data_IF_498432129249
#
_entry.id   IF_498432129249
#
_cell.length_a   1.000
_cell.length_b   1.000
_cell.length_c   1.000
_cell.angle_alpha   90.00
_cell.angle_beta   90.00
_cell.angle_gamma   90.00
#
_symmetry.space_group_name_H-M   'P 1'
#
loop_
_entity.id
_entity.type
_entity.pdbx_description
1 polymer ?
#
# COMPACT_ATOMS: atom_id res chain seq x y z
N UNK A 1 -23.99 -28.49 -18.03
CA UNK A 1 -23.61 -29.42 -17.74
C UNK A 1 -21.82 -29.19 -17.05
N UNK A 2 -22.67 -29.75 -16.04
CA UNK A 2 -21.44 -30.03 -14.66
C UNK A 2 -20.13 -30.34 -15.19
N UNK A 3 -19.08 -28.99 -14.78
CA UNK A 3 -17.62 -29.34 -14.64
C UNK A 3 -17.25 -29.65 -13.74
N UNK A 4 -16.96 -31.31 -13.91
CA UNK A 4 -15.97 -32.27 -12.39
C UNK A 4 -14.96 -31.17 -12.44
N UNK A 5 -14.43 -31.35 -11.43
CA UNK A 5 -13.38 -30.81 -10.93
C UNK A 5 -11.69 -31.73 -11.21
N UNK A 6 -11.32 -31.18 -11.66
CA UNK A 6 -9.77 -32.51 -12.20
C UNK A 6 -9.35 -32.92 -11.00
N UNK A 7 -9.25 -34.24 -10.88
CA UNK A 7 -8.79 -35.10 -10.17
C UNK A 7 -7.36 -35.65 -10.35
N UNK A 8 -6.62 -35.32 -8.81
CA UNK A 8 -4.97 -35.74 -9.07
C UNK A 8 -4.78 -37.28 -9.70
N UNK A 9 -4.17 -37.24 -10.86
CA UNK A 9 -3.85 -38.64 -11.36
C UNK A 9 -2.45 -39.32 -10.71
N UNK A 10 -2.77 -40.48 -10.25
CA UNK A 10 -1.98 -41.62 -9.56
C UNK A 10 -0.38 -40.53 -8.62
N UNK A 11 -0.09 -40.69 -7.82
CA UNK A 11 1.16 -40.27 -6.82
C UNK A 11 2.19 -41.34 -6.84
N UNK A 12 2.85 -41.62 -7.61
CA UNK A 12 4.44 -42.05 -7.10
C UNK A 12 4.87 -40.94 -6.19
N UNK A 13 5.46 -41.94 -5.19
CA UNK A 13 6.06 -41.27 -3.85
C UNK A 13 6.76 -39.75 -4.32
N UNK A 14 6.85 -38.59 -3.87
CA UNK A 14 7.71 -37.55 -4.27
C UNK A 14 7.16 -37.14 -5.55
N UNK A 15 6.26 -36.86 -6.53
CA UNK A 15 6.11 -36.44 -7.61
C UNK A 15 4.24 -36.24 -7.72
N UNK A 16 4.16 -34.61 -8.26
CA UNK A 16 2.41 -34.17 -8.42
C UNK A 16 2.37 -33.92 -9.98
N UNK A 17 1.19 -34.92 -10.47
CA UNK A 17 0.88 -34.60 -11.73
C UNK A 17 0.12 -33.44 -11.87
N UNK A 18 0.00 -32.36 -12.79
CA UNK A 18 -1.31 -31.65 -13.14
C UNK A 18 -1.19 -31.55 -14.64
N UNK A 19 -2.61 -31.88 -14.89
CA UNK A 19 -2.73 -31.62 -16.23
C UNK A 19 -3.65 -30.80 -16.58
N UNK A 20 -3.27 -29.72 -17.86
CA UNK A 20 -4.43 -28.55 -18.23
C UNK A 20 -4.42 -28.87 -19.60
N UNK A 21 -6.05 -28.54 -20.15
CA UNK A 21 -6.93 -29.26 -20.89
C UNK A 21 -6.38 -28.35 -22.28
N UNK A 22 -5.95 -26.96 -22.08
CA UNK A 22 -6.02 -25.91 -22.71
C UNK A 22 -4.46 -25.94 -23.03
N UNK A 23 -3.23 -26.02 -24.04
CA UNK A 23 -2.39 -26.16 -24.48
C UNK A 23 -1.97 -24.45 -25.04
N UNK A 24 -2.78 -23.96 -25.01
CA UNK A 24 -2.51 -22.09 -25.28
C UNK A 24 -2.23 -21.56 -23.88
N UNK A 25 -3.02 -21.82 -23.01
CA UNK A 25 -3.90 -21.30 -21.94
C UNK A 25 -2.14 -21.47 -21.20
N UNK A 26 -1.93 -23.09 -21.39
CA UNK A 26 -0.59 -23.71 -20.45
C UNK A 26 0.77 -22.68 -20.53
N UNK A 27 0.90 -22.36 -22.17
CA UNK A 27 1.91 -21.54 -22.64
C UNK A 27 2.06 -19.97 -22.14
N UNK A 28 0.77 -19.60 -21.79
CA UNK A 28 0.95 -18.30 -21.08
C UNK A 28 1.28 -18.59 -19.28
N UNK A 29 0.89 -19.42 -18.86
CA UNK A 29 1.03 -20.14 -17.68
C UNK A 29 2.40 -20.45 -17.51
N UNK A 30 3.20 -20.75 -18.40
CA UNK A 30 4.87 -20.89 -18.34
C UNK A 30 5.42 -19.63 -18.40
N UNK A 31 4.94 -18.47 -19.18
CA UNK A 31 5.48 -17.66 -20.29
C UNK A 31 6.56 -17.17 -20.41
N UNK A 32 6.90 -16.34 -20.90
CA UNK A 32 8.27 -16.90 -21.90
C UNK A 32 9.08 -17.11 -21.41
N UNK A 33 9.79 -18.18 -22.02
CA UNK A 33 10.84 -18.96 -21.83
C UNK A 33 10.82 -19.60 -20.65
N UNK A 34 9.35 -20.21 -20.33
CA UNK A 34 9.38 -20.54 -18.91
C UNK A 34 9.38 -19.93 -17.44
N UNK A 35 9.42 -18.57 -17.77
CA UNK A 35 10.09 -17.67 -16.72
C UNK A 35 9.06 -17.75 -15.72
N UNK A 36 7.84 -17.89 -15.66
CA UNK A 36 6.65 -18.28 -14.27
C UNK A 36 7.41 -19.44 -13.73
N UNK A 37 7.29 -20.76 -14.43
CA UNK A 37 8.11 -22.29 -13.76
C UNK A 37 9.11 -21.89 -13.09
N UNK A 38 10.45 -21.06 -13.45
CA UNK A 38 11.54 -20.89 -13.28
C UNK A 38 11.23 -20.42 -11.33
N UNK A 39 10.35 -19.48 -11.80
CA UNK A 39 10.30 -18.59 -10.48
C UNK A 39 9.56 -18.94 -9.48
N UNK A 40 8.60 -19.87 -9.57
CA UNK A 40 8.00 -20.96 -8.54
C UNK A 40 8.52 -22.00 -8.35
N UNK A 41 9.63 -22.34 -9.12
CA UNK A 41 10.58 -23.41 -8.81
C UNK A 41 11.73 -22.67 -7.64
N UNK A 42 12.12 -21.64 -7.94
CA UNK A 42 13.17 -20.95 -7.16
C UNK A 42 12.91 -20.63 -5.40
N UNK A 43 11.20 -20.33 -5.58
CA UNK A 43 10.81 -19.78 -4.41
C UNK A 43 9.99 -21.31 -3.63
N UNK A 44 9.67 -21.92 -4.11
CA UNK A 44 9.29 -23.05 -3.77
C UNK A 44 10.00 -23.99 -3.51
N UNK A 45 11.21 -24.39 -3.69
CA UNK A 45 12.17 -25.08 -3.85
C UNK A 45 11.88 -26.59 -4.70
N UNK A 46 11.31 -26.38 -5.83
CA UNK A 46 10.59 -27.99 -6.42
C UNK A 46 11.10 -27.92 -7.91
N UNK A 47 10.93 -28.61 -8.09
CA UNK A 47 11.29 -28.88 -10.19
C UNK A 47 10.53 -29.17 -10.43
N UNK A 48 9.64 -28.51 -11.56
CA UNK A 48 8.61 -28.44 -12.55
C UNK A 48 8.80 -29.33 -14.01
N UNK A 49 8.75 -30.26 -14.66
CA UNK A 49 8.85 -30.77 -16.07
C UNK A 49 7.66 -30.96 -16.44
N UNK A 50 7.59 -30.10 -17.87
CA UNK A 50 6.86 -29.85 -18.86
C UNK A 50 6.80 -30.91 -19.80
N UNK A 51 5.82 -31.80 -19.89
CA UNK A 51 5.84 -32.91 -20.95
C UNK A 51 3.88 -32.54 -21.70
N UNK A 52 4.39 -31.93 -22.77
CA UNK A 52 2.82 -31.96 -23.46
C UNK A 52 1.96 -31.03 -22.33
N UNK A 53 0.70 -31.29 -22.15
CA UNK A 53 0.12 -31.04 -21.42
C UNK A 53 -0.06 -31.14 -19.54
N UNK A 54 0.84 -31.94 -19.47
CA UNK A 54 1.73 -32.73 -18.17
C UNK A 54 2.37 -31.53 -17.44
N UNK A 55 2.62 -31.19 -15.74
CA UNK A 55 3.44 -30.31 -15.23
C UNK A 55 3.24 -31.52 -14.43
N UNK A 56 5.01 -31.99 -13.79
CA UNK A 56 5.45 -32.31 -13.06
C UNK A 56 5.79 -31.49 -11.91
N UNK A 57 5.51 -31.81 -10.83
CA UNK A 57 6.06 -30.85 -9.46
C UNK A 57 6.97 -32.17 -8.96
N UNK A 58 8.43 -31.97 -8.03
CA UNK A 58 8.98 -32.94 -7.94
C UNK A 58 9.25 -32.38 -6.82
N UNK A 59 9.50 -32.93 -5.38
CA UNK A 59 10.18 -31.93 -4.31
C UNK A 59 9.74 -32.45 -2.96
N UNK A 60 9.64 -31.75 -2.19
CA UNK A 60 9.09 -31.87 -0.81
C UNK A 60 7.42 -31.80 -0.58
N UNK A 61 6.91 -32.91 0.06
CA UNK A 61 5.13 -32.91 -0.28
C UNK A 61 4.88 -31.51 -0.10
N UNK A 62 4.64 -30.80 0.98
CA UNK A 62 4.31 -29.58 1.07
C UNK A 62 4.51 -28.46 -0.37
N UNK A 63 5.80 -28.46 -0.23
CA UNK A 63 5.94 -27.57 -1.17
C UNK A 63 5.37 -27.82 -2.53
N UNK A 64 5.55 -29.39 -2.81
CA UNK A 64 4.44 -29.79 -4.23
C UNK A 64 3.14 -29.26 -4.13
N UNK A 65 2.21 -29.25 -3.08
CA UNK A 65 0.79 -29.28 -2.78
C UNK A 65 0.85 -27.97 -2.90
N UNK A 66 1.82 -27.11 -2.56
CA UNK A 66 2.16 -25.23 -2.64
C UNK A 66 1.88 -25.22 -4.23
N UNK A 67 3.01 -25.59 -4.66
CA UNK A 67 3.45 -25.31 -6.33
C UNK A 67 2.21 -25.42 -7.01
N UNK A 68 1.90 -26.62 -6.95
CA UNK A 68 0.05 -27.53 -7.46
C UNK A 68 -1.24 -26.06 -7.28
N UNK A 69 -0.96 -25.79 -6.20
CA UNK A 69 -2.12 -24.94 -6.01
C UNK A 69 -1.73 -23.60 -6.52
N UNK A 70 -0.51 -23.06 -6.18
CA UNK A 70 -0.03 -21.81 -7.32
C UNK A 70 -0.31 -22.09 -8.86
N UNK A 71 -0.18 -22.70 -9.54
CA UNK A 71 0.07 -23.24 -10.71
C UNK A 71 -1.41 -23.40 -10.94
N UNK A 72 -2.28 -24.24 -10.15
CA UNK A 72 -3.99 -24.17 -10.57
C UNK A 72 -4.55 -23.00 -10.22
N UNK A 73 -4.25 -21.84 -9.41
CA UNK A 73 -4.47 -20.63 -9.54
C UNK A 73 -4.76 -19.51 -10.72
N UNK A 74 -3.01 -19.83 -10.83
CA UNK A 74 -3.03 -18.79 -12.28
C UNK A 74 -3.63 -19.56 -13.60
N UNK A 75 -3.57 -20.88 -13.68
CA UNK A 75 -4.18 -21.47 -15.09
C UNK A 75 -5.79 -20.97 -14.74
N UNK A 76 -7.12 -21.29 -13.73
CA UNK A 76 -8.29 -20.55 -13.44
C UNK A 76 -8.50 -19.00 -13.98
N UNK A 77 -6.68 -18.43 -13.77
CA UNK A 77 -7.46 -17.45 -14.22
C UNK A 77 -7.26 -16.84 -15.49
N UNK A 78 -5.90 -17.91 -16.21
CA UNK A 78 -5.85 -17.51 -17.90
C UNK A 78 -7.12 -18.19 -18.20
N UNK A 79 -8.40 -19.38 -17.83
CA UNK A 79 -9.71 -19.54 -18.09
C UNK A 79 -10.40 -18.70 -18.30
N UNK A 80 -10.44 -17.72 -17.47
CA UNK A 80 -11.30 -16.97 -17.35
C UNK A 80 -10.97 -15.57 -18.41
N UNK A 81 -9.72 -15.62 -19.07
CA UNK A 81 -9.56 -14.95 -20.21
C UNK A 81 -7.86 -13.72 -19.65
N UNK A 82 -7.67 -13.77 -18.09
CA UNK A 82 -6.99 -12.33 -17.57
C UNK A 82 -5.87 -13.24 -17.95
N UNK A 83 -4.65 -11.85 -18.70
CA UNK A 83 -3.14 -12.25 -18.80
C UNK A 83 -2.08 -12.88 -17.39
N UNK A 84 -1.16 -13.55 -17.15
CA UNK A 84 -0.99 -13.93 -16.16
C UNK A 84 0.80 -13.29 -16.53
N UNK A 85 1.29 -11.98 -15.84
CA UNK A 85 2.64 -11.76 -15.61
C UNK A 85 3.57 -12.05 -14.48
N UNK A 86 4.75 -12.13 -14.64
CA UNK A 86 5.42 -12.19 -13.35
C UNK A 86 4.83 -11.22 -12.24
N UNK A 87 4.31 -10.33 -12.21
CA UNK A 87 3.68 -9.62 -10.85
C UNK A 87 2.83 -10.63 -10.22
N UNK A 88 1.97 -11.38 -10.76
CA UNK A 88 0.41 -12.31 -10.86
C UNK A 88 1.20 -13.94 -10.19
N UNK A 89 2.35 -14.11 -10.64
CA UNK A 89 3.30 -15.31 -10.44
C UNK A 89 3.60 -15.03 -8.81
N UNK A 90 3.97 -13.60 -8.81
CA UNK A 90 4.91 -12.55 -7.11
C UNK A 90 3.26 -12.97 -5.99
N UNK A 91 2.39 -12.52 -6.44
CA UNK A 91 1.71 -12.62 -5.90
C UNK A 91 0.92 -13.91 -5.29
N UNK A 92 0.56 -14.76 -6.34
CA UNK A 92 0.36 -16.41 -6.27
C UNK A 92 1.33 -16.84 -5.09
N UNK A 93 2.46 -16.61 -5.24
CA UNK A 93 3.70 -17.52 -4.20
C UNK A 93 3.44 -16.73 -3.11
N UNK A 94 2.56 -15.97 -2.68
CA UNK A 94 2.82 -14.52 -1.43
C UNK A 94 1.11 -15.50 -1.28
N UNK A 95 0.65 -15.46 -1.73
CA UNK A 95 -0.61 -15.62 -1.04
C UNK A 95 -1.24 -17.10 -0.32
N UNK A 96 -0.61 -18.13 -0.96
CA UNK A 96 -1.36 -19.47 -0.11
C UNK A 96 -2.71 -18.82 -0.62
N UNK A 97 -3.17 -20.52 -1.42
CA UNK A 97 -4.77 -20.55 -1.83
C UNK A 97 -5.49 -20.66 -1.70
N UNK A 98 -6.99 -19.78 -1.74
CA UNK A 98 -8.32 -20.61 -0.95
C UNK A 98 -9.08 -20.35 -2.42
N UNK A 99 -9.93 -20.99 -2.35
CA UNK A 99 -10.62 -21.39 -3.55
C UNK A 99 -11.88 -20.53 -4.02
N UNK A 100 -12.39 -20.84 -5.48
CA UNK A 100 -13.15 -19.72 -6.10
C UNK A 100 -14.79 -20.42 -5.65
N UNK A 101 -15.49 -19.31 -6.17
CA UNK A 101 -17.05 -19.24 -6.03
C UNK A 101 -17.56 -18.00 -6.84
N UNK A 102 -19.03 -18.34 -7.65
CA UNK A 102 -20.02 -18.15 -8.42
C UNK A 102 -20.77 -16.91 -8.08
N UNK A 103 -20.83 -16.03 -8.97
CA UNK A 103 -21.02 -14.27 -8.46
C UNK A 103 -22.82 -14.53 -8.13
N UNK A 104 -22.93 -13.59 -7.36
CA UNK A 104 -23.76 -12.55 -6.85
C UNK A 104 -24.50 -11.71 -6.62
N UNK A 105 -25.36 -11.05 -6.18
CA UNK A 105 -26.16 -9.60 -6.23
C UNK A 105 -25.40 -8.33 -5.48
N UNK A 106 -25.68 -6.77 -5.99
CA UNK A 106 -25.02 -5.93 -5.08
C UNK A 106 -25.06 -5.96 -3.61
N UNK A 107 -26.19 -6.49 -3.12
CA UNK A 107 -26.11 -6.52 -1.76
C UNK A 107 -24.93 -7.63 -0.93
N UNK A 108 -25.07 -8.78 -1.92
CA UNK A 108 -24.06 -10.04 -1.74
C UNK A 108 -22.72 -9.80 -2.44
N UNK A 109 -22.80 -8.98 -3.02
CA UNK A 109 -20.82 -8.69 -3.32
C UNK A 109 -20.46 -7.80 -2.51
N UNK A 110 -21.52 -7.16 -1.63
CA UNK A 110 -20.40 -6.13 -0.23
C UNK A 110 -20.18 -7.20 0.63
N UNK A 111 -21.20 -8.40 0.67
CA UNK A 111 -20.53 -9.44 1.64
C UNK A 111 -19.97 -10.65 0.83
N UNK A 112 -19.54 -10.60 -0.27
CA UNK A 112 -18.75 -11.33 -0.81
C UNK A 112 -17.18 -10.62 -0.88
N UNK A 113 -17.00 -9.58 -0.97
CA UNK A 113 -15.54 -8.67 -0.18
C UNK A 113 -15.25 -9.07 0.83
N UNK A 114 -15.78 -9.65 1.62
CA UNK A 114 -15.57 -10.46 2.86
C UNK A 114 -14.79 -11.41 3.23
N UNK A 115 -15.60 -12.17 2.25
CA UNK A 115 -14.94 -13.72 2.25
C UNK A 115 -14.54 -14.16 1.28
N UNK A 116 -14.11 -13.43 -0.29
CA UNK A 116 -13.91 -13.46 -1.82
C UNK A 116 -12.60 -13.24 -2.29
N UNK A 117 -12.09 -13.60 -3.16
CA UNK A 117 -11.04 -13.11 -3.99
C UNK A 117 -11.48 -11.68 -3.92
N UNK A 118 -10.96 -10.96 -3.62
CA UNK A 118 -10.88 -9.34 -3.88
C UNK A 118 -10.48 -8.67 -5.03
N UNK A 119 -11.50 -9.06 -6.23
CA UNK A 119 -10.96 -7.80 -7.23
C UNK A 119 -12.04 -6.69 -7.51
N UNK A 120 -11.15 -5.63 -7.67
CA UNK A 120 -11.76 -4.53 -7.84
C UNK A 120 -11.59 -3.46 -9.21
N UNK A 121 -12.78 -4.32 -9.96
CA UNK A 121 -13.11 -3.87 -11.23
C UNK A 121 -13.50 -1.87 -11.48
N UNK A 122 -12.59 -1.55 -12.47
CA UNK A 122 -12.23 -0.17 -13.17
C UNK A 122 -13.11 -0.44 -14.11
N UNK A 123 -13.03 0.78 -14.43
CA UNK A 123 -13.66 0.72 -16.33
C UNK A 123 -11.78 0.29 -16.90
N UNK A 124 -11.01 0.56 -16.81
CA UNK A 124 -10.10 0.36 -17.43
C UNK A 124 -9.07 -1.10 -17.15
N UNK A 125 -8.95 -0.96 -16.06
CA UNK A 125 -8.14 -2.49 -15.36
C UNK A 125 -8.87 -2.88 -13.80
N UNK A 126 -8.76 -4.46 -14.08
CA UNK A 126 -8.89 -5.19 -12.34
C UNK A 126 -7.51 -4.90 -11.26
N UNK A 127 -7.90 -4.32 -10.45
CA UNK A 127 -6.69 -4.35 -9.24
C UNK A 127 -7.05 -5.33 -8.38
N UNK A 128 -5.85 -5.75 -7.57
CA UNK A 128 -6.12 -7.09 -7.31
C UNK A 128 -5.45 -6.67 -5.96
N UNK A 129 -5.36 -6.82 -4.70
CA UNK A 129 -4.67 -6.73 -3.26
C UNK A 129 -3.49 -7.75 -3.53
N UNK A 130 -2.13 -7.05 -3.53
CA UNK A 130 -0.86 -8.25 -3.70
C UNK A 130 -0.66 -8.53 -2.07
N UNK A 131 -1.02 -8.01 -1.01
CA UNK A 131 -1.00 -8.52 0.56
C UNK A 131 -1.95 -8.72 1.08
N UNK A 132 -1.44 -9.74 2.26
CA UNK A 132 -2.89 -9.97 3.06
C UNK A 132 -3.12 -8.63 3.91
N UNK A 133 -2.29 -7.66 4.12
CA UNK A 133 -3.00 -6.21 4.52
C UNK A 133 -3.04 -5.68 3.77
N UNK A 134 -3.26 -5.45 2.49
CA UNK A 134 -4.08 -5.19 1.50
C UNK A 134 -5.31 -5.48 0.92
N UNK A 135 -5.55 -7.04 1.48
CA UNK A 135 -6.54 -7.62 1.31
C UNK A 135 -7.99 -6.95 2.69
N UNK A 136 -6.87 -6.95 3.56
CA UNK A 136 -7.93 -6.43 5.13
C UNK A 136 -8.00 -5.17 4.92
N UNK A 137 -7.37 -4.30 4.12
CA UNK A 137 -7.65 -2.54 3.78
C UNK A 137 -8.80 -2.91 2.64
N UNK A 138 -8.75 -3.33 2.00
CA UNK A 138 -9.77 -3.58 0.95
C UNK A 138 -11.27 -4.03 1.61
N UNK A 139 -10.94 -4.76 2.46
CA UNK A 139 -12.33 -5.34 3.37
C UNK A 139 -12.65 -4.08 4.10
N UNK A 140 -11.81 -3.41 5.07
CA UNK A 140 -12.24 -2.65 5.84
C UNK A 140 -12.71 -1.31 5.45
N UNK A 141 -12.15 -0.71 4.07
CA UNK A 141 -12.62 0.16 3.03
C UNK A 141 -14.20 -0.23 2.61
N UNK A 142 -14.62 -1.32 2.68
CA UNK A 142 -16.10 -1.73 2.17
C UNK A 142 -16.79 -2.11 3.06
N UNK A 143 -16.08 -2.82 4.33
CA UNK A 143 -17.18 -3.11 5.87
C UNK A 143 -17.36 -1.49 6.70
N UNK A 144 -16.49 -0.53 6.48
CA UNK A 144 -16.54 0.55 7.73
C UNK A 144 -17.20 1.85 7.54
N UNK A 145 -17.59 2.79 7.86
CA UNK A 145 -17.82 4.23 7.34
C UNK A 145 -16.78 5.14 7.55
N UNK A 146 -15.56 4.69 8.93
CA UNK A 146 -14.47 5.08 8.09
C UNK A 146 -13.01 4.32 8.44
N UNK A 147 -12.31 4.57 7.99
CA UNK A 147 -11.26 3.77 7.33
C UNK A 147 -9.70 4.25 7.68
N UNK A 148 -8.82 4.04 8.07
CA UNK A 148 -7.54 4.18 8.43
C UNK A 148 -6.50 3.25 7.24
N UNK A 149 -5.79 3.73 6.75
CA UNK A 149 -4.62 2.78 6.18
C UNK A 149 -3.20 3.53 6.54
N UNK A 150 -2.49 2.98 7.41
CA UNK A 150 -1.27 3.66 7.51
C UNK A 150 -0.05 2.54 7.89
N UNK A 151 0.79 3.38 7.00
CA UNK A 151 2.14 3.00 7.13
C UNK A 151 3.50 3.33 6.23
N UNK A 152 4.36 2.79 5.44
CA UNK A 152 5.13 3.30 4.89
C UNK A 152 4.79 3.51 3.39
N UNK A 153 5.63 4.73 2.73
CA UNK A 153 5.23 4.75 1.46
C UNK A 153 5.05 3.65 0.39
N UNK A 154 4.67 3.58 -0.38
CA UNK A 154 4.77 1.89 -1.66
C UNK A 154 3.65 1.19 -1.47
N UNK A 155 3.13 0.91 0.15
CA UNK A 155 2.22 0.14 0.06
C UNK A 155 1.11 0.16 -0.45
N UNK A 156 0.59 1.22 -1.29
CA UNK A 156 -0.02 1.20 -2.12
C UNK A 156 -1.97 1.55 -1.28
N UNK A 157 -1.98 2.14 -0.16
CA UNK A 157 -3.17 2.93 0.51
C UNK A 157 -3.68 3.71 0.03
N UNK A 158 -3.19 4.61 -0.86
CA UNK A 158 -3.81 5.45 -1.27
C UNK A 158 -4.63 4.98 -2.63
N UNK A 159 -3.34 4.27 -3.48
CA UNK A 159 -4.04 3.87 -4.78
C UNK A 159 -5.76 2.63 -4.61
N UNK A 160 -5.12 1.82 -3.90
CA UNK A 160 -6.45 0.95 -3.15
C UNK A 160 -7.75 2.00 -2.88
N UNK A 161 -7.43 2.93 -1.93
CA UNK A 161 -8.53 3.74 -1.56
C UNK A 161 -9.21 4.07 -3.24
N UNK A 162 -8.34 4.92 -3.97
CA UNK A 162 -9.10 5.25 -5.13
C UNK A 162 -9.66 4.33 -5.84
N UNK A 163 -9.06 3.44 -6.17
CA UNK A 163 -9.82 2.21 -7.05
C UNK A 163 -11.23 1.41 -5.97
N UNK A 164 -11.04 1.51 -5.08
CA UNK A 164 -12.28 0.95 -4.22
C UNK A 164 -13.15 2.17 -3.98
N UNK A 165 -12.85 3.87 -4.41
CA UNK A 165 -13.98 4.46 -4.55
C UNK A 165 -14.46 4.88 -5.89
N UNK A 166 -13.56 4.73 -6.85
CA UNK A 166 -13.92 4.12 -8.43
C UNK A 166 -14.79 3.21 -8.90
N UNK A 167 -14.84 2.09 -7.98
CA UNK A 167 -15.64 0.88 -7.80
C UNK A 167 -17.04 1.05 -7.46
N UNK A 168 -17.24 1.40 -6.41
CA UNK A 168 -18.37 2.30 -5.70
C UNK A 168 -19.54 3.23 -6.28
N UNK A 169 -18.43 3.98 -6.84
CA UNK A 169 -19.33 5.19 -7.65
C UNK A 169 -19.64 4.81 -9.30
N UNK A 170 -19.08 3.46 -9.81
CA UNK A 170 -19.23 2.89 -10.95
C UNK A 170 -20.79 2.28 -10.37
N UNK A 171 -20.57 0.74 -9.34
CA UNK A 171 -21.50 0.31 -8.87
C UNK A 171 -22.60 1.24 -8.48
N UNK A 172 -22.41 2.33 -8.10
CA UNK A 172 -23.72 3.54 -7.72
C UNK A 172 -24.38 3.26 -6.16
N UNK A 173 -23.04 2.97 -5.36
CA UNK A 173 -22.96 3.13 -4.11
C UNK A 173 -22.71 4.36 -3.05
N UNK A 174 -22.30 5.09 -4.06
CA UNK A 174 -22.24 6.56 -3.55
C UNK A 174 -22.53 7.03 -5.03
N UNK A 175 -22.85 8.48 -4.96
CA UNK A 175 -22.95 9.51 -5.84
C UNK A 175 -21.36 9.88 -6.50
N UNK A 176 -20.91 10.45 -5.70
CA UNK A 176 -19.35 11.32 -5.37
C UNK A 176 -18.24 10.65 -5.08
N UNK A 177 -16.91 10.80 -5.46
CA UNK A 177 -15.93 10.60 -5.18
C UNK A 177 -15.29 11.99 -4.57
N UNK A 178 -14.87 12.60 -3.47
CA UNK A 178 -13.82 13.44 -2.91
C UNK A 178 -12.68 13.00 -1.98
N UNK A 179 -11.44 13.68 -3.30
CA UNK A 179 -10.61 13.08 -2.62
C UNK A 179 -9.42 14.57 -2.34
N UNK A 180 -9.21 14.03 -0.94
CA UNK A 180 -8.49 15.84 -0.21
C UNK A 180 -6.89 15.37 0.03
N UNK A 181 -5.87 16.71 0.53
CA UNK A 181 -4.80 16.42 0.73
C UNK A 181 -4.55 17.56 1.55
N UNK A 182 -3.57 17.25 2.67
CA UNK A 182 -3.09 19.14 3.51
C UNK A 182 -2.33 19.23 2.41
N UNK A 183 -2.73 21.16 2.37
CA UNK A 183 -1.44 21.62 1.79
C UNK A 183 -0.48 21.80 2.77
N UNK A 184 0.53 21.32 2.64
CA UNK A 184 2.23 21.55 3.55
C UNK A 184 2.87 22.33 2.51
N UNK A 185 3.48 23.82 3.44
CA UNK A 185 4.49 24.13 3.17
C UNK A 185 5.62 23.37 3.42
N UNK A 186 6.29 22.40 2.17
CA UNK A 186 7.21 21.91 2.48
C UNK A 186 8.55 22.85 2.38
N UNK A 187 8.84 23.95 3.20
CA UNK A 187 9.71 24.87 3.19
C UNK A 187 9.69 26.27 2.66
N UNK A 188 8.75 26.30 1.59
CA UNK A 188 8.54 26.93 0.89
C UNK A 188 7.07 27.81 1.25
N UNK A 189 6.91 28.81 1.22
CA UNK A 189 5.80 29.82 1.69
C UNK A 189 4.93 29.84 0.49
N UNK A 190 3.44 28.83 0.60
CA UNK A 190 2.42 29.33 -1.26
C UNK A 190 2.31 30.54 -1.63
N UNK A 191 2.74 31.77 -0.77
CA UNK A 191 2.82 32.84 -0.92
C UNK A 191 3.69 33.34 -2.53
N UNK A 192 4.96 32.48 -2.26
CA UNK A 192 5.52 32.72 -3.53
C UNK A 192 5.40 32.53 -5.24
N UNK A 193 5.02 31.70 -5.04
CA UNK A 193 4.38 30.95 -6.32
C UNK A 193 3.17 32.04 -7.13
N UNK A 194 3.23 32.20 -8.36
CA UNK A 194 2.65 32.72 -9.12
C UNK A 194 1.16 32.22 -9.41
N UNK A 195 -0.09 32.81 -9.19
CA UNK A 195 -1.43 31.84 -9.92
C UNK A 195 -2.34 32.07 -8.95
N UNK A 196 -3.20 31.50 -8.74
CA UNK A 196 -4.69 31.68 -7.99
C UNK A 196 -4.28 30.64 -6.65
N UNK A 197 -5.40 30.37 -6.07
CA UNK A 197 -5.03 29.11 -5.25
C UNK A 197 -4.91 27.48 -5.40
N UNK A 198 -5.94 27.74 -6.55
CA UNK A 198 -5.78 26.67 -7.50
C UNK A 198 -4.69 25.89 -8.15
N UNK A 199 -3.90 27.09 -8.60
CA UNK A 199 -3.09 26.59 -9.62
C UNK A 199 -1.70 26.31 -9.12
N UNK A 200 -1.64 26.95 -7.59
CA UNK A 200 -0.78 26.67 -6.52
C UNK A 200 -0.53 25.69 -5.60
N UNK A 201 -1.86 24.82 -6.20
CA UNK A 201 -2.08 24.05 -5.18
C UNK A 201 -2.12 22.37 -5.80
N UNK A 202 -2.15 22.45 -7.08
CA UNK A 202 -3.04 21.58 -8.53
C UNK A 202 -1.57 20.79 -8.31
N UNK A 203 -0.17 20.94 -8.28
CA UNK A 203 0.91 20.41 -8.27
C UNK A 203 0.89 18.92 -6.97
N UNK A 204 0.66 20.00 -6.14
CA UNK A 204 0.54 18.55 -5.09
C UNK A 204 -0.35 17.54 -4.93
N UNK A 205 -1.58 17.93 -5.85
CA UNK A 205 -2.83 16.81 -6.60
C UNK A 205 -2.28 15.83 -7.44
N UNK A 206 -1.29 16.01 -8.08
CA UNK A 206 -1.00 15.06 -8.99
C UNK A 206 -1.33 13.84 -8.91
N UNK A 207 -0.79 13.29 -7.99
CA UNK A 207 -0.74 11.61 -7.73
C UNK A 207 -2.39 11.45 -7.59
N UNK A 208 -3.25 11.86 -7.05
CA UNK A 208 -4.46 11.92 -6.70
C UNK A 208 -5.11 11.43 -8.49
N UNK A 209 -5.05 12.60 -9.35
CA UNK A 209 -5.12 12.63 -10.51
C UNK A 209 -4.32 11.25 -11.43
N UNK A 210 -3.50 11.09 -10.96
CA UNK A 210 -2.49 9.60 -11.82
C UNK A 210 -3.21 8.74 -11.39
N UNK A 211 -3.84 8.58 -10.19
CA UNK A 211 -4.81 7.38 -9.92
C UNK A 211 -5.96 7.19 -10.48
N UNK A 212 -6.82 8.28 -10.48
CA UNK A 212 -7.94 8.75 -10.80
C UNK A 212 -7.26 7.96 -12.59
N UNK A 213 -6.72 8.58 -13.34
CA UNK A 213 -6.47 8.28 -14.81
C UNK A 213 -5.95 6.58 -15.10
N UNK A 214 -5.23 6.02 -13.84
CA UNK A 214 -5.11 4.66 -13.69
C UNK A 214 -6.50 3.70 -14.29
N UNK A 215 -7.86 4.56 -13.83
CA UNK A 215 -9.32 3.67 -13.00
C UNK A 215 -9.92 4.26 -14.47
N UNK A 216 -10.09 5.13 -14.82
CA UNK A 216 -11.06 5.62 -15.57
C UNK A 216 -10.58 6.26 -17.44
N UNK A 217 -11.11 6.36 -18.20
CA UNK A 217 -10.78 6.75 -19.41
C UNK A 217 -10.68 8.12 -19.22
N UNK A 218 -10.01 8.84 -19.71
CA UNK A 218 -9.59 10.17 -19.57
C UNK A 218 -10.62 11.24 -19.75
N UNK A 219 -11.64 10.86 -20.83
CA UNK A 219 -12.42 11.80 -21.61
C UNK A 219 -13.88 11.58 -20.56
N UNK A 220 -13.84 10.10 -20.01
CA UNK A 220 -14.67 10.22 -18.80
C UNK A 220 -14.65 10.92 -17.22
N UNK A 221 -13.22 10.53 -16.72
CA UNK A 221 -12.46 11.58 -15.76
C UNK A 221 -12.89 12.66 -15.96
N UNK A 222 -12.92 13.26 -17.06
CA UNK A 222 -13.11 15.26 -17.46
C UNK A 222 -14.36 15.23 -17.33
N UNK A 223 -15.59 14.55 -18.11
CA UNK A 223 -16.91 14.42 -17.33
C UNK A 223 -17.41 14.55 -16.12
N UNK A 224 -16.94 13.58 -15.59
CA UNK A 224 -17.42 13.52 -14.22
C UNK A 224 -16.92 14.49 -12.86
N UNK A 225 -15.61 14.84 -13.84
CA UNK A 225 -15.05 16.13 -12.60
C UNK A 225 -15.66 17.29 -13.14
N UNK A 226 -16.55 17.79 -14.41
CA UNK A 226 -17.31 18.61 -14.86
C UNK A 226 -18.59 18.52 -14.03
N UNK A 227 -18.99 17.23 -14.32
CA UNK A 227 -20.44 16.51 -12.77
C UNK A 227 -20.55 16.76 -11.72
N UNK A 228 -18.81 17.18 -11.48
CA UNK A 228 -19.09 17.06 -9.90
C UNK A 228 -19.34 16.17 -9.16
N UNK A 229 -18.78 15.23 -9.71
CA UNK A 229 -19.07 13.59 -9.21
C UNK A 229 -17.59 12.98 -8.98
N UNK A 230 -16.87 13.45 -9.03
CA UNK A 230 -15.81 13.50 -8.90
C UNK A 230 -14.75 15.40 -8.63
N UNK A 231 -14.08 14.97 -7.54
CA UNK A 231 -13.95 16.53 -6.87
C UNK A 231 -12.32 16.05 -6.47
N UNK A 232 -11.31 16.99 -6.56
CA UNK A 232 -9.89 16.74 -5.85
C UNK A 232 -9.91 18.14 -4.99
N UNK A 233 -9.64 18.16 -3.73
CA UNK A 233 -9.60 19.73 -3.58
C UNK A 233 -8.69 19.26 -2.16
N UNK A 234 -7.97 21.21 -1.74
CA UNK A 234 -7.14 20.83 -0.25
C UNK A 234 -7.94 20.75 0.51
N UNK A 235 -7.55 20.25 1.74
CA UNK A 235 -7.92 20.09 2.87
C UNK A 235 -9.10 20.90 3.56
N UNK A 236 -8.28 22.17 3.32
CA UNK A 236 -9.13 23.38 3.70
C UNK A 236 -10.28 23.60 3.27
N UNK A 237 -10.74 23.36 2.16
CA UNK A 237 -11.87 23.79 1.34
C UNK A 237 -13.59 22.78 1.80
N UNK A 238 -12.60 21.85 2.39
CA UNK A 238 -13.75 20.73 3.36
C UNK A 238 -14.35 21.51 4.34
N UNK A 239 -13.77 22.42 5.10
CA UNK A 239 -14.40 23.08 5.84
C UNK A 239 -16.05 24.20 5.99
N UNK A 240 -16.71 23.48 6.63
CA UNK A 240 -18.62 24.08 6.53
C UNK A 240 -19.32 23.12 5.63
N UNK A 241 -18.43 22.16 5.16
CA UNK A 241 -19.66 20.96 4.37
C UNK A 241 -19.99 20.06 5.10
N UNK A 242 -21.04 19.54 4.67
CA UNK A 242 -21.57 18.08 4.99
C UNK A 242 -21.12 17.04 3.66
N UNK A 243 -20.54 15.95 4.09
CA UNK A 243 -19.92 15.21 2.93
C UNK A 243 -20.82 13.43 2.55
N UNK A 244 -22.14 14.16 2.48
CA UNK A 244 -23.49 12.98 2.41
C UNK A 244 -22.89 12.11 0.87
N UNK A 245 -23.34 10.89 0.63
CA UNK A 245 -23.33 10.19 -0.18
C UNK A 245 -21.73 9.89 -0.98
N UNK A 246 -20.83 9.77 -0.53
CA UNK A 246 -19.67 10.42 -1.06
C UNK A 246 -18.80 9.74 -0.16
N UNK A 247 -17.85 8.93 -1.52
CA UNK A 247 -16.50 8.15 -1.18
C UNK A 247 -15.62 9.34 -1.01
N UNK A 248 -14.84 9.67 0.46
CA UNK A 248 -13.92 10.54 0.51
C UNK A 248 -12.61 9.87 1.37
N UNK A 249 -11.71 10.70 0.68
CA UNK A 249 -10.29 10.35 1.04
C UNK A 249 -9.76 11.45 1.43
N UNK A 250 -8.79 10.95 2.42
CA UNK A 250 -7.65 12.18 2.83
C UNK A 250 -6.61 11.91 2.87
N UNK A 251 -5.51 11.86 1.82
CA UNK A 251 -4.35 11.54 1.52
C UNK A 251 -3.41 12.06 2.49
N UNK A 252 -2.26 11.57 2.77
CA UNK A 252 -0.68 12.56 3.58
C UNK A 252 -1.31 12.98 4.73
N UNK A 253 -2.23 12.37 5.01
CA UNK A 253 -3.17 12.85 6.71
C UNK A 253 -2.43 12.97 7.74
N UNK A 254 -0.82 12.51 8.06
CA UNK A 254 -0.14 12.82 9.01
C UNK A 254 0.59 14.34 8.50
N UNK A 255 0.21 14.47 7.99
CA UNK A 255 0.47 16.75 7.71
C UNK A 255 -0.59 17.17 8.24
N UNK A 256 -1.54 16.91 8.22
CA UNK A 256 -2.84 17.27 8.88
C UNK A 256 -2.40 17.74 10.18
N UNK A 257 -3.02 18.83 10.71
CA UNK A 257 -2.65 19.17 12.54
C UNK A 257 -4.33 18.60 12.80
N UNK A 258 -4.33 18.29 14.64
CA UNK A 258 -5.08 17.49 14.99
C UNK A 258 -6.32 18.63 15.04
N UNK A 259 -6.43 19.87 14.63
CA UNK A 259 -7.64 20.81 14.34
C UNK A 259 -7.81 20.48 13.08
N UNK A 260 -7.02 20.43 12.35
CA UNK A 260 -7.24 20.03 10.83
C UNK A 260 -8.15 18.78 10.31
N UNK A 261 -7.71 17.82 11.01
CA UNK A 261 -8.37 16.00 11.14
C UNK A 261 -9.41 16.21 11.79
N UNK A 262 -9.48 16.85 12.96
CA UNK A 262 -10.93 16.81 13.59
C UNK A 262 -11.66 17.39 12.80
N UNK A 263 -11.77 18.30 12.09
CA UNK A 263 -12.48 19.27 11.36
C UNK A 263 -12.62 18.36 10.01
N UNK A 264 -12.22 17.27 9.61
CA UNK A 264 -12.38 17.08 8.46
C UNK A 264 -13.22 15.34 8.81
N UNK A 265 -12.87 14.93 9.84
CA UNK A 265 -13.45 13.73 10.56
C UNK A 265 -14.77 14.38 10.68
N UNK A 266 -15.30 15.38 11.16
CA UNK A 266 -16.73 15.50 11.51
C UNK A 266 -17.70 16.24 10.07
N UNK A 267 -16.73 15.92 9.04
CA UNK A 267 -17.93 16.33 7.96
C UNK A 267 -18.36 15.12 7.11
N UNK A 268 -18.09 13.98 7.68
CA UNK A 268 -18.55 12.79 7.48
C UNK A 268 -20.34 12.75 7.30
N UNK A 269 -20.84 12.72 6.01
CA UNK A 269 -22.09 12.83 6.05
C UNK A 269 -22.82 11.37 5.88
N UNK A 270 -23.84 11.19 5.85
CA UNK A 270 -25.17 10.02 5.90
C UNK A 270 -24.34 9.61 4.12
N UNK A 271 -24.48 8.21 4.56
CA UNK A 271 -24.45 7.54 2.88
C UNK A 271 -22.78 7.28 2.64
N UNK A 272 -22.10 7.88 3.28
CA UNK A 272 -20.73 8.36 3.13
C UNK A 272 -19.61 7.20 3.87
N UNK A 273 -18.55 7.12 2.80
CA UNK A 273 -17.26 6.45 3.91
C UNK A 273 -16.57 7.53 3.62
N UNK A 274 -15.19 7.56 4.19
CA UNK A 274 -14.38 8.13 4.60
C UNK A 274 -13.24 7.40 4.70
N UNK A 275 -11.73 7.51 4.17
CA UNK A 275 -10.80 7.34 4.43
C UNK A 275 -9.67 8.04 4.36
N UNK A 276 -8.89 7.88 5.41
CA UNK A 276 -7.44 8.66 5.79
C UNK A 276 -6.50 7.40 5.64
N UNK A 277 -5.68 8.21 4.75
CA UNK A 277 -4.28 7.30 4.50
C UNK A 277 -2.86 8.27 5.06
N UNK A 278 -2.41 7.70 5.26
CA UNK A 278 -0.81 8.49 5.44
C UNK A 278 0.26 7.59 6.55
N UNK A 279 1.33 8.30 6.33
CA UNK A 279 2.65 7.54 6.92
C UNK A 279 3.29 8.52 8.23
N UNK A 280 3.46 7.61 9.72
CA UNK A 280 3.62 8.58 10.77
C UNK A 280 5.01 8.95 10.68
N UNK A 281 6.01 8.09 9.86
CA UNK A 281 7.28 8.21 9.55
C UNK A 281 7.93 9.81 8.60
N UNK A 282 6.72 10.08 7.96
CA UNK A 282 6.66 11.09 7.32
C UNK A 282 6.00 12.34 7.71
N UNK A 283 6.46 13.21 8.63
CA UNK A 283 5.85 14.30 8.93
C UNK A 283 6.34 15.39 8.59
N UNK A 284 6.04 16.52 7.52
CA UNK A 284 6.42 17.56 7.20
C UNK A 284 5.82 18.82 8.54
N UNK A 285 5.03 18.34 8.69
CA UNK A 285 4.77 19.64 10.03
C UNK A 285 6.02 20.69 10.58
N UNK A 286 5.43 21.69 10.70
CA UNK A 286 6.97 22.84 11.76
C UNK A 286 6.48 22.16 13.12
N UNK A 287 8.14 22.68 13.52
CA UNK A 287 8.56 21.63 14.82
C UNK A 287 7.92 22.37 16.41
N UNK A 288 7.09 21.53 16.69
CA UNK A 288 5.84 21.45 18.14
C UNK A 288 4.68 21.37 17.80
N UNK A 289 4.40 20.83 16.02
CA UNK A 289 2.87 20.80 15.41
C UNK A 289 2.66 19.54 15.60
N UNK A 290 1.30 19.26 16.25
CA UNK A 290 1.15 17.81 16.27
C UNK A 290 0.38 17.64 14.97
N UNK A 291 0.96 15.94 14.81
CA UNK A 291 -0.23 15.22 13.83
C UNK A 291 -1.47 14.78 14.14
N UNK A 292 -2.05 15.21 13.82
CA UNK A 292 -3.89 14.59 13.46
C UNK A 292 -3.75 13.71 13.22
N UNK A 293 -3.26 12.84 12.41
CA UNK A 293 -2.99 11.23 12.06
C UNK A 293 -2.80 10.72 13.52
N UNK A 294 -1.68 10.74 13.98
CA UNK A 294 -1.31 10.18 14.98
C UNK A 294 -2.28 10.54 16.57
N UNK A 295 -3.01 12.00 16.86
CA UNK A 295 -4.02 11.76 17.52
C UNK A 295 -5.44 11.02 17.42
N UNK A 296 -5.65 11.14 16.31
CA UNK A 296 -6.58 10.46 15.81
C UNK A 296 -6.84 9.47 15.77
N UNK A 297 -5.48 8.36 15.56
CA UNK A 297 -5.25 6.82 16.12
C UNK A 297 -5.44 6.44 17.40
N UNK A 298 -4.52 7.26 18.49
CA UNK A 298 -5.10 7.20 19.73
C UNK A 298 -5.90 7.18 20.48
N UNK A 299 -6.78 8.33 20.02
CA UNK A 299 -8.39 8.71 20.08
C UNK A 299 -9.50 7.84 19.73
N UNK A 300 -9.20 7.19 18.36
CA UNK A 300 -10.29 6.51 17.60
C UNK A 300 -10.04 5.25 17.56
N UNK A 301 -9.08 4.33 18.39
CA UNK A 301 -9.06 3.38 18.16
C UNK A 301 -9.91 2.06 18.98
N UNK A 302 -10.95 2.59 19.71
CA UNK A 302 -11.95 1.75 20.03
C UNK A 302 -13.40 2.08 19.95
N UNK A 303 -13.27 3.15 19.05
CA UNK A 303 -14.14 3.16 18.26
C UNK A 303 -15.29 2.61 17.56
N UNK A 304 -16.38 2.06 17.93
CA UNK A 304 -17.05 1.10 17.10
C UNK A 304 -17.28 1.90 15.02
N UNK A 305 -17.08 1.13 13.81
CA UNK A 305 -17.10 1.30 13.05
C UNK A 305 -16.61 2.03 12.32
N UNK A 306 -15.26 2.38 12.77
CA UNK A 306 -13.50 2.66 12.29
C UNK A 306 -12.72 1.23 12.73
N UNK A 307 -12.29 1.22 11.53
CA UNK A 307 -11.43 0.74 11.02
C UNK A 307 -9.90 1.14 10.78
N UNK A 308 -8.74 0.63 11.37
CA UNK A 308 -7.55 0.52 11.28
C UNK A 308 -6.31 -0.51 10.67
N UNK A 309 -6.21 -0.21 9.83
CA UNK A 309 -5.16 -1.17 8.48
C UNK A 309 -4.14 -0.79 8.86
N UNK A 310 -2.89 -1.26 9.44
CA UNK A 310 -1.46 -0.96 9.54
C UNK A 310 -0.72 -2.05 8.21
N UNK A 311 0.34 -1.11 7.54
CA UNK A 311 0.73 -1.53 6.69
C UNK A 311 2.47 -1.86 6.99
N UNK A 312 3.45 -2.40 6.52
CA UNK A 312 4.33 -2.64 6.90
C UNK A 312 5.44 -2.48 5.69
N UNK A 313 7.03 -2.34 6.07
CA UNK A 313 7.79 -2.46 5.05
C UNK A 313 7.68 -4.08 3.80
N UNK A 314 7.38 -4.60 4.60
CA UNK A 314 6.95 -6.29 3.57
C UNK A 314 5.90 -5.74 2.71
N UNK A 315 4.94 -5.02 2.64
CA UNK A 315 3.76 -4.34 2.25
C UNK A 315 3.99 -3.82 0.91
N UNK A 316 5.28 -3.45 0.91
CA UNK A 316 5.46 -2.01 -0.28
C UNK A 316 5.58 -2.76 -1.47
N UNK A 317 5.36 -2.40 -2.38
CA UNK A 317 5.45 -2.73 -3.76
C UNK A 317 5.60 -2.20 -4.48
N UNK A 318 7.10 -2.08 -4.63
CA UNK A 318 7.89 -1.08 -5.37
C UNK A 318 8.92 -2.35 -6.67
N UNK A 319 9.42 -1.54 -7.53
CA UNK A 319 10.63 -2.14 -7.99
C UNK A 319 11.86 -2.29 -7.22
N UNK A 320 12.52 -3.73 -7.08
CA UNK A 320 13.66 -4.08 -6.53
C UNK A 320 14.78 -3.09 -6.35
N UNK A 321 14.68 -2.59 -7.48
CA UNK A 321 16.38 -1.22 -7.74
C UNK A 321 15.85 -0.24 -6.36
N UNK A 322 14.68 -0.27 -6.54
CA UNK A 322 13.88 1.21 -5.37
C UNK A 322 14.51 0.88 -3.84
N UNK A 323 13.84 -0.99 -3.53
CA UNK A 323 14.17 -1.48 -2.22
C UNK A 323 16.16 -1.45 -2.11
N UNK A 324 16.50 -1.70 -3.01
CA UNK A 324 18.18 -1.27 -2.99
C UNK A 324 18.68 -0.07 -2.46
N UNK A 325 18.32 1.04 -3.39
CA UNK A 325 18.82 2.46 -3.03
C UNK A 325 18.30 2.48 -1.80
N UNK A 326 17.13 2.46 -0.87
CA UNK A 326 16.61 2.77 0.51
C UNK A 326 18.08 2.13 1.26
N UNK A 327 17.85 0.89 0.75
CA UNK A 327 19.04 -0.08 1.56
C UNK A 327 20.60 0.61 1.34
N UNK A 328 20.58 1.24 0.48
CA UNK A 328 21.88 1.96 0.29
C UNK A 328 21.88 3.26 1.12
N UNK A 329 21.08 4.23 1.03
CA UNK A 329 20.85 5.09 1.89
C UNK A 329 20.79 5.15 2.89
N UNK A 330 20.11 4.34 3.57
CA UNK A 330 19.68 3.70 5.09
C UNK A 330 20.87 3.01 5.75
N UNK A 331 21.99 2.48 5.08
CA UNK A 331 23.15 2.38 5.48
C UNK A 331 24.05 3.18 5.56
N UNK A 332 24.22 4.45 4.39
CA UNK A 332 25.32 5.43 4.42
C UNK A 332 24.92 6.52 5.72
N UNK A 333 23.67 6.12 6.06
CA UNK A 333 22.99 7.13 7.62
C UNK A 333 23.39 6.37 8.45
N UNK A 334 23.17 5.34 8.71
CA UNK A 334 23.67 4.29 9.73
C UNK A 334 25.17 4.30 10.17
N UNK A 335 26.15 4.68 9.23
CA UNK A 335 27.60 5.01 9.35
C UNK A 335 27.97 6.03 9.63
N UNK A 336 27.14 6.94 9.08
CA UNK A 336 27.41 8.48 9.48
C UNK A 336 27.23 8.57 11.46
N UNK A 337 25.85 8.22 11.77
CA UNK A 337 25.81 8.12 13.08
C UNK A 337 26.32 7.36 13.96
N UNK A 338 27.33 6.23 13.29
CA UNK A 338 28.39 5.25 13.88
C UNK A 338 29.59 5.84 13.97
N UNK A 339 30.02 6.68 13.34
CA UNK A 339 30.90 7.85 13.02
C UNK A 339 30.93 8.86 14.16
N UNK A 340 30.23 9.60 14.00
CA UNK A 340 29.44 10.76 14.92
C UNK A 340 29.57 10.21 16.55
N UNK A 341 28.87 9.10 16.75
CA UNK A 341 29.05 8.65 18.05
C UNK A 341 30.23 7.62 18.78
N UNK A 342 30.64 7.24 17.76
CA UNK A 342 32.49 7.14 17.85
C UNK A 342 33.10 8.06 17.92
N UNK A 343 32.97 9.43 17.22
CA UNK A 343 33.91 10.79 17.55
C UNK A 343 33.41 11.23 19.10
N UNK A 344 32.40 11.02 18.82
CA UNK A 344 31.89 11.94 20.18
C UNK A 344 32.03 10.90 21.94
N UNK A 345 31.87 9.61 21.74
CA UNK A 345 32.83 8.21 22.89
C UNK A 345 34.40 9.01 22.67
N UNK A 346 34.97 8.65 22.12
CA UNK A 346 36.47 9.10 22.06
C UNK A 346 36.66 10.30 22.91
N UNK A 347 35.98 11.22 22.30
CA UNK A 347 35.55 12.77 23.47
C UNK A 347 35.79 12.51 24.78
N UNK A 348 34.52 11.97 25.08
CA UNK A 348 34.11 12.19 26.87
C UNK A 348 34.85 10.64 27.44
N UNK A 349 34.65 9.40 26.70
CA UNK A 349 34.91 7.89 27.27
C UNK A 349 36.58 7.44 26.81
N UNK A 350 37.18 8.73 26.64
CA UNK A 350 38.47 7.70 25.79
C UNK A 350 38.31 7.24 24.73
N UNK A 351 39.79 7.29 23.96
CA UNK A 351 39.76 6.67 22.35
C UNK A 351 39.96 5.34 22.59
N UNK A 352 40.00 4.56 23.66
CA UNK A 352 39.85 2.35 23.76
C UNK A 352 38.76 2.29 23.91
N UNK A 353 37.74 3.54 23.97
CA UNK A 353 36.68 3.00 24.49
C UNK A 353 35.41 3.54 23.19
N UNK A 354 36.27 4.57 22.47
CA UNK A 354 35.59 5.37 21.51
C UNK A 354 34.59 4.12 20.41
N UNK A 355 34.91 2.85 20.13
CA UNK A 355 34.41 2.08 19.25
C UNK A 355 33.27 1.36 19.57
N UNK A 356 33.35 1.45 20.76
CA UNK A 356 32.49 0.59 21.96
C UNK A 356 31.10 0.93 21.66
N UNK A 357 31.07 2.70 22.22
CA UNK A 357 30.05 4.18 22.20
C UNK A 357 29.89 3.92 20.83
N UNK A 358 30.59 4.03 19.65
CA UNK A 358 29.81 4.09 18.48
C UNK A 358 28.77 3.06 18.25
N UNK A 359 29.28 1.69 18.32
CA UNK A 359 28.28 1.02 18.19
C UNK A 359 27.12 1.26 19.29
N UNK A 360 26.94 1.00 20.30
CA UNK A 360 25.87 1.43 21.38
C UNK A 360 24.76 2.56 20.91
N UNK A 361 25.63 3.30 20.70
CA UNK A 361 25.15 5.18 20.58
C UNK A 361 24.45 4.87 18.60
N UNK A 362 25.16 4.46 17.77
CA UNK A 362 24.90 4.71 16.46
C UNK A 362 24.57 4.04 15.59
N UNK A 363 22.78 4.01 16.77
CA UNK A 363 21.61 2.44 16.00
C UNK A 363 20.51 3.54 15.52
N UNK A 364 19.97 2.72 14.59
CA UNK A 364 18.96 3.33 14.06
C UNK A 364 17.61 4.19 15.25
N UNK A 365 17.26 5.37 14.89
CA UNK A 365 16.45 6.30 15.60
C UNK A 365 17.12 7.53 16.41
N UNK A 366 18.61 7.26 16.61
CA UNK A 366 18.91 8.10 17.59
C UNK A 366 18.82 9.06 16.84
N UNK A 367 18.79 10.86 17.18
CA UNK A 367 18.71 11.89 16.23
C UNK A 367 20.47 12.92 16.76
N UNK A 368 20.94 13.15 15.90
CA UNK A 368 21.98 14.19 16.06
C UNK A 368 21.78 15.63 15.71
N UNK A 369 21.57 16.12 17.04
CA UNK A 369 21.64 17.67 17.24
C UNK A 369 22.52 18.52 16.89
N UNK A 370 22.64 19.36 15.99
CA UNK A 370 23.90 20.30 16.21
C UNK A 370 23.30 21.79 15.90
N UNK A 371 24.38 22.21 17.37
CA UNK A 371 23.85 23.35 18.11
C UNK A 371 25.05 24.29 17.31
N UNK A 372 24.79 25.56 16.86
CA UNK A 372 25.28 26.60 16.51
C UNK A 372 25.13 27.88 17.74
N UNK A 373 26.14 27.65 18.83
CA UNK A 373 26.33 28.80 20.01
C UNK A 373 26.29 29.99 19.04
N UNK A 374 25.43 30.67 19.81
CA UNK A 374 25.02 32.32 19.25
C UNK A 374 25.91 33.36 20.39
N UNK A 375 26.12 32.78 21.69
CA UNK A 375 26.60 33.08 22.61
C UNK A 375 27.47 32.08 23.78
N UNK A 376 28.74 32.27 24.11
CA UNK A 376 29.56 31.21 25.18
C UNK A 376 29.40 32.13 26.05
N UNK A 377 29.21 31.77 27.12
CA UNK A 377 29.52 32.32 28.25
C UNK A 377 30.77 31.22 29.15
N UNK A 378 32.15 31.72 29.41
CA UNK A 378 32.92 30.56 30.23
C UNK A 378 33.42 30.84 31.09
N UNK A 379 32.84 30.15 32.25
CA UNK A 379 33.26 30.50 33.92
C UNK A 379 34.56 29.51 33.71
N UNK A 380 35.46 30.32 34.51
CA UNK A 380 36.62 29.54 35.22
C UNK A 380 36.60 29.37 36.65
N UNK A 381 36.95 27.98 37.15
CA UNK A 381 36.78 27.62 38.53
C UNK A 381 35.51 27.69 39.28
N UNK A 382 34.47 26.60 38.72
CA UNK A 382 33.04 26.30 38.91
C UNK A 382 33.67 24.86 39.92
N UNK A 383 34.39 24.38 40.07
CA UNK A 383 34.54 23.55 41.33
C UNK A 383 35.14 23.57 42.33
N UNK A 384 34.60 24.60 43.20
CA UNK A 384 34.42 24.08 44.97
C UNK A 384 34.04 23.18 45.44
#
# INVERSE_FOLDING_TARGET
MGLTPTTPATTTPGETLLEFHDNRLLIDLCGPHDRHLARIEEALRVHILRRGNLLSVVGPADAQAEAAQVLNALYARLEQGRPVEMAEVEAALRMGVDQPAEGPSPAEQLEMFQTGPIELRTRKKTVEPRTDAQKDYVRALFGNELAFGIGPAGTGKTYLAVAVGVTMLIGGHVDKIILSRPAVEAGERLGFLPGDMKEKVDPYMQPLYDALNDFLPGKQLAKLMEEKRIEIAPLAFMRGRTLANAFVVLDEAQNATTMQMKMFLTRLGEGSRMVITGDRTQIDLPRGVHSGLTDAEKILKDVKGISFSYFTAKDVVRHPLVARIIEAYDAEAEAALTDIATRTGGRYMGADRAEEYGRRNGVPGELVVRVKPTKVIAAFDVAE
#
